data_IF_792002682346
#
_entry.id   IF_792002682346
#
_cell.length_a   1.000
_cell.length_b   1.000
_cell.length_c   1.000
_cell.angle_alpha   90.00
_cell.angle_beta   90.00
_cell.angle_gamma   90.00
#
_symmetry.space_group_name_H-M   'P 1'
#
loop_
_entity.id
_entity.type
_entity.pdbx_description
1 polymer ?
#
# COMPACT_ATOMS: atom_id res chain seq x y z
N UNK A 1 11.99 40.09 -3.80
CA UNK A 1 11.37 39.75 -4.94
C UNK A 1 10.42 38.76 -4.76
N UNK A 2 9.24 37.94 -4.08
CA UNK A 2 8.38 37.10 -3.65
C UNK A 2 8.56 36.55 -5.24
N UNK A 3 9.04 35.37 -5.51
CA UNK A 3 8.74 34.14 -6.57
C UNK A 3 7.37 33.75 -6.28
N UNK A 4 6.50 34.10 -6.36
CA UNK A 4 5.15 33.58 -6.61
C UNK A 4 5.11 32.25 -6.72
N UNK A 5 5.48 31.06 -6.51
CA UNK A 5 5.61 29.83 -7.18
C UNK A 5 3.98 29.60 -7.57
N UNK A 6 3.84 29.51 -8.86
CA UNK A 6 2.46 29.20 -9.68
C UNK A 6 1.94 27.93 -9.25
N UNK A 7 0.76 28.00 -8.59
CA UNK A 7 0.66 26.74 -8.26
C UNK A 7 0.36 25.83 -9.18
N UNK A 8 0.43 24.44 -8.91
CA UNK A 8 -0.14 23.76 -9.89
C UNK A 8 -1.45 23.26 -10.10
N UNK A 9 -1.99 22.78 -10.96
CA UNK A 9 -3.34 22.41 -11.41
C UNK A 9 -3.52 21.39 -10.20
N UNK A 10 -2.56 20.65 -9.61
CA UNK A 10 -2.99 19.12 -8.89
C UNK A 10 -3.00 20.38 -7.50
N UNK A 11 -2.29 21.07 -7.09
CA UNK A 11 -2.05 21.86 -5.88
C UNK A 11 -3.59 22.64 -6.01
N UNK A 12 -4.10 23.23 -6.16
CA UNK A 12 -5.32 23.41 -6.75
C UNK A 12 -6.32 22.55 -6.36
N UNK A 13 -6.11 21.50 -7.07
CA UNK A 13 -7.57 20.24 -6.59
C UNK A 13 -7.03 19.64 -5.58
N UNK A 14 -5.68 19.48 -4.74
CA UNK A 14 -5.60 18.99 -3.32
C UNK A 14 -6.31 19.98 -2.24
N UNK A 15 -6.35 21.39 -2.83
CA UNK A 15 -7.23 22.25 -1.63
C UNK A 15 -8.22 22.18 -2.03
N UNK A 16 -8.70 22.10 -2.76
CA UNK A 16 -10.26 21.92 -3.04
C UNK A 16 -10.56 20.60 -2.38
N UNK A 17 -10.22 19.72 -2.52
CA UNK A 17 -10.15 18.34 -1.81
C UNK A 17 -10.04 18.47 -0.43
N UNK A 18 -9.40 19.18 0.25
CA UNK A 18 -9.11 19.32 1.36
C UNK A 18 -10.80 20.12 2.09
N UNK A 19 -11.81 20.71 1.80
CA UNK A 19 -13.11 21.06 1.56
C UNK A 19 -13.84 19.92 2.06
N UNK A 20 -13.42 18.55 1.88
CA UNK A 20 -14.26 17.68 2.18
C UNK A 20 -14.11 16.70 3.58
N UNK A 21 -15.10 15.47 3.80
CA UNK A 21 -14.61 15.07 4.72
C UNK A 21 -13.88 14.02 4.74
N UNK A 22 -12.26 13.96 5.58
CA UNK A 22 -11.73 13.06 5.26
C UNK A 22 -11.29 12.36 6.15
N UNK A 23 -12.17 10.92 6.30
CA UNK A 23 -11.67 9.91 7.42
C UNK A 23 -10.69 9.18 7.35
N UNK A 24 -9.15 9.47 6.57
CA UNK A 24 -7.61 8.93 6.70
C UNK A 24 -7.13 10.17 8.04
N UNK A 25 -7.75 11.17 8.03
CA UNK A 25 -7.76 11.90 9.19
C UNK A 25 -7.92 12.58 10.39
N UNK A 26 -9.97 12.20 9.96
CA UNK A 26 -11.15 12.02 11.42
C UNK A 26 -11.37 11.08 11.12
N UNK A 27 -11.19 9.50 12.21
CA UNK A 27 -12.34 8.98 12.07
C UNK A 27 -13.64 8.89 12.63
N UNK A 28 -14.76 8.23 11.37
CA UNK A 28 -16.10 8.94 11.82
C UNK A 28 -16.65 7.21 12.10
N UNK A 29 -17.75 7.26 12.76
CA UNK A 29 -18.38 6.17 12.68
C UNK A 29 -19.51 6.29 11.52
N UNK A 30 -19.82 4.90 11.20
CA UNK A 30 -21.10 5.14 10.41
C UNK A 30 -21.71 5.65 9.31
N UNK A 31 -20.43 6.19 8.13
CA UNK A 31 -20.40 6.60 7.20
C UNK A 31 -20.02 6.43 5.69
N UNK A 32 -20.05 4.76 5.49
CA UNK A 32 -19.44 4.53 4.27
C UNK A 32 -20.72 4.04 3.28
N UNK A 33 -21.11 4.08 2.52
CA UNK A 33 -22.18 4.02 1.07
C UNK A 33 -21.70 3.74 -0.01
N UNK A 34 -22.15 3.09 -0.84
CA UNK A 34 -21.70 2.93 -2.50
C UNK A 34 -22.90 3.75 -3.16
N UNK A 35 -23.72 4.43 -2.67
CA UNK A 35 -25.01 5.00 -3.46
C UNK A 35 -24.32 6.55 -3.63
N UNK A 36 -23.43 7.06 -2.80
CA UNK A 36 -23.09 8.44 -3.29
C UNK A 36 -21.73 8.47 -4.36
N UNK A 37 -21.12 7.06 -4.09
CA UNK A 37 -19.80 7.31 -4.82
C UNK A 37 -20.78 6.48 -6.63
N UNK A 38 -21.63 5.64 -6.51
CA UNK A 38 -22.74 5.19 -7.41
C UNK A 38 -23.34 6.57 -8.29
N UNK A 39 -23.76 7.42 -7.33
CA UNK A 39 -24.34 8.44 -8.00
C UNK A 39 -23.27 9.52 -9.23
N UNK A 40 -22.25 9.60 -8.40
CA UNK A 40 -21.70 10.28 -8.65
C UNK A 40 -20.67 9.63 -10.07
N UNK A 41 -20.71 8.78 -10.40
CA UNK A 41 -19.70 7.81 -11.50
C UNK A 41 -21.22 7.60 -12.56
N UNK A 42 -22.28 7.72 -12.07
CA UNK A 42 -23.15 8.04 -13.21
C UNK A 42 -23.45 9.23 -13.63
N UNK A 43 -23.49 10.32 -12.99
CA UNK A 43 -23.18 11.84 -13.73
C UNK A 43 -21.92 12.13 -14.25
N UNK A 44 -20.98 11.03 -14.68
CA UNK A 44 -19.64 11.34 -15.18
C UNK A 44 -19.51 10.42 -16.60
N UNK A 45 -20.89 9.43 -16.52
CA UNK A 45 -20.99 8.87 -17.54
C UNK A 45 -20.85 7.26 -17.14
N UNK A 46 -20.35 6.41 -16.22
CA UNK A 46 -19.90 5.48 -15.56
C UNK A 46 -18.32 5.41 -15.81
N UNK A 47 -17.53 6.15 -15.72
CA UNK A 47 -15.64 6.05 -16.03
C UNK A 47 -14.76 4.93 -15.12
N UNK A 48 -16.19 4.18 -14.48
CA UNK A 48 -15.42 2.94 -13.73
C UNK A 48 -15.45 2.28 -14.78
N UNK A 49 -16.13 1.81 -15.30
CA UNK A 49 -16.59 0.62 -16.98
C UNK A 49 -15.85 1.19 -17.62
N UNK A 50 -14.87 2.49 -17.75
CA UNK A 50 -14.10 2.23 -19.09
C UNK A 50 -13.16 1.34 -19.65
N UNK A 51 -12.58 0.44 -18.89
CA UNK A 51 -11.44 -0.47 -19.04
C UNK A 51 -12.01 -2.12 -18.05
N UNK A 52 -11.52 -3.14 -18.30
CA UNK A 52 -11.73 -4.21 -17.61
C UNK A 52 -10.72 -4.14 -16.45
N UNK A 53 -10.99 -4.37 -15.15
CA UNK A 53 -10.33 -4.05 -14.34
C UNK A 53 -10.44 -5.67 -13.10
N UNK A 54 -9.34 -5.28 -11.97
CA UNK A 54 -9.03 -6.65 -11.28
C UNK A 54 -8.74 -5.47 -9.61
N UNK A 55 -9.41 -5.97 -8.78
CA UNK A 55 -9.80 -5.50 -7.31
C UNK A 55 -9.14 -6.39 -5.88
N UNK A 56 -7.88 -5.49 -5.36
CA UNK A 56 -7.51 -6.25 -4.52
C UNK A 56 -8.12 -6.04 -2.83
N UNK A 57 -8.37 -6.89 -2.36
CA UNK A 57 -8.85 -6.44 -0.98
C UNK A 57 -7.98 -7.38 -0.07
N UNK A 58 -7.87 -7.06 1.39
CA UNK A 58 -6.68 -7.47 2.36
C UNK A 58 -5.85 -6.80 3.44
N UNK A 59 -5.36 -7.11 4.44
CA UNK A 59 -5.32 -6.32 5.47
C UNK A 59 -3.87 -6.20 4.90
N UNK A 60 -2.76 -7.05 5.22
CA UNK A 60 -1.44 -6.61 4.30
C UNK A 60 -1.36 -7.20 3.13
N UNK A 61 -0.48 -6.37 2.17
CA UNK A 61 -0.14 -7.27 0.53
C UNK A 61 -1.05 -6.37 -0.35
N UNK A 62 -1.59 -5.79 -0.21
CA UNK A 62 -3.05 -5.22 -1.14
C UNK A 62 -2.29 -4.37 -2.12
N UNK A 63 -1.17 -3.51 -1.81
CA UNK A 63 -0.67 -2.37 -2.63
C UNK A 63 1.05 -3.50 -3.25
N UNK A 64 0.82 -4.40 -2.84
CA UNK A 64 2.48 -5.14 -3.34
C UNK A 64 2.05 -5.55 -4.27
N UNK A 65 0.68 -6.80 -4.29
CA UNK A 65 -0.22 -7.18 -4.89
C UNK A 65 -0.31 -6.65 -6.34
N UNK A 66 -1.18 -5.74 -6.32
CA UNK A 66 -1.84 -4.49 -6.87
C UNK A 66 -0.36 -4.25 -8.24
N UNK A 67 0.60 -3.80 -7.31
CA UNK A 67 1.93 -2.95 -8.26
C UNK A 67 2.33 -4.10 -9.11
N UNK A 68 2.50 -5.65 -8.52
CA UNK A 68 2.97 -6.93 -9.04
C UNK A 68 1.80 -7.42 -10.28
N UNK A 69 0.81 -7.45 -10.47
CA UNK A 69 -0.23 -7.40 -11.07
C UNK A 69 -0.16 -6.09 -12.05
N UNK A 70 -0.04 -5.24 -12.03
CA UNK A 70 0.07 -3.95 -13.35
C UNK A 70 1.41 -3.89 -14.40
N UNK A 71 2.00 -4.21 -13.16
CA UNK A 71 3.62 -4.78 -13.47
C UNK A 71 3.60 -5.77 -14.87
N UNK A 72 3.31 -6.42 -14.28
CA UNK A 72 2.94 -7.99 -14.79
C UNK A 72 2.20 -7.64 -16.27
N UNK A 73 1.22 -7.36 -15.94
CA UNK A 73 0.48 -6.30 -17.36
C UNK A 73 0.74 -5.64 -18.09
N UNK A 74 1.59 -4.71 -17.72
CA UNK A 74 2.56 -3.73 -18.61
C UNK A 74 3.31 -4.46 -19.50
N UNK A 75 4.31 -5.31 -18.46
CA UNK A 75 4.98 -5.95 -19.60
C UNK A 75 4.79 -6.99 -20.45
N UNK A 76 3.34 -7.39 -20.69
CA UNK A 76 3.08 -8.22 -21.61
C UNK A 76 1.82 -6.86 -22.78
N UNK A 77 2.19 -5.86 -22.80
CA UNK A 77 2.16 -4.76 -23.46
C UNK A 77 0.74 -3.96 -23.41
N UNK A 78 0.46 -3.66 -22.15
CA UNK A 78 -0.91 -3.61 -22.12
C UNK A 78 -0.78 -1.88 -21.19
N UNK A 79 -1.49 -0.76 -21.99
CA UNK A 79 -1.49 0.74 -20.64
C UNK A 79 -2.45 -0.11 -19.32
N UNK A 80 -2.10 0.49 -18.69
CA UNK A 80 -2.18 -0.54 -17.15
C UNK A 80 -2.42 1.39 -16.21
N UNK A 81 -3.84 1.13 -15.82
CA UNK A 81 -4.33 2.10 -14.39
C UNK A 81 -3.73 1.39 -13.11
N UNK A 82 -3.14 2.12 -12.02
CA UNK A 82 -3.23 1.40 -10.73
C UNK A 82 -3.78 2.65 -9.72
N UNK A 83 -4.31 1.75 -9.39
CA UNK A 83 -4.81 2.90 -7.63
C UNK A 83 -4.53 2.02 -6.57
N UNK A 84 -3.66 3.12 -5.58
CA UNK A 84 -3.34 2.48 -4.94
C UNK A 84 -3.52 3.42 -3.01
N UNK A 85 -3.38 3.26 -2.33
CA UNK A 85 -3.21 3.62 -0.89
C UNK A 85 -2.92 3.36 -0.07
N UNK A 86 -2.31 4.65 1.19
CA UNK A 86 -1.85 5.73 1.08
C UNK A 86 -0.74 5.92 -0.04
N UNK A 87 -0.74 6.88 -0.10
CA UNK A 87 0.77 7.70 -0.73
C UNK A 87 2.02 8.04 -0.01
N UNK A 88 3.40 8.36 -0.29
CA UNK A 88 4.10 8.75 0.91
C UNK A 88 4.73 10.16 0.59
N UNK A 89 4.70 10.40 -0.61
CA UNK A 89 5.68 11.79 -1.47
C UNK A 89 4.78 12.53 -2.03
N UNK A 90 4.16 11.79 -2.59
CA UNK A 90 2.95 12.42 -3.95
C UNK A 90 1.80 12.07 -4.19
N UNK A 91 0.99 12.77 -4.30
CA UNK A 91 -0.66 12.23 -4.18
C UNK A 91 -0.52 11.23 -5.90
N UNK A 92 -0.14 11.81 -6.87
CA UNK A 92 -0.26 11.26 -7.78
C UNK A 92 0.16 9.49 -7.73
N UNK A 93 0.97 9.35 -6.24
CA UNK A 93 1.39 7.55 -6.38
C UNK A 93 -0.06 6.75 -6.07
N UNK A 94 -0.66 7.58 -5.56
CA UNK A 94 -2.33 6.50 -5.59
C UNK A 94 -2.66 6.39 -6.90
N UNK A 95 -2.44 7.05 -8.11
CA UNK A 95 -3.81 7.34 -9.49
C UNK A 95 -1.87 7.21 -10.06
N UNK A 96 -1.47 6.67 -10.81
CA UNK A 96 -0.85 6.53 -12.02
C UNK A 96 -0.75 4.71 -12.95
N UNK A 97 0.38 5.05 -13.76
CA UNK A 97 0.41 3.62 -14.68
C UNK A 97 1.54 2.67 -13.36
N UNK A 98 1.73 1.72 -13.97
CA UNK A 98 2.43 0.74 -13.25
C UNK A 98 3.91 0.82 -12.62
N UNK A 99 4.42 1.92 -14.18
CA UNK A 99 6.06 2.30 -14.31
C UNK A 99 5.72 3.38 -13.60
N UNK A 100 4.77 4.65 -12.97
CA UNK A 100 4.41 5.57 -12.39
C UNK A 100 3.52 7.00 -12.91
N UNK A 101 3.85 7.61 -12.78
CA UNK A 101 2.85 8.56 -12.59
C UNK A 101 2.54 9.09 -14.28
N UNK A 102 1.30 9.32 -14.85
CA UNK A 102 0.78 9.84 -15.72
C UNK A 102 1.27 11.18 -16.53
N UNK A 103 1.31 11.53 -17.44
CA UNK A 103 1.38 12.93 -17.97
C UNK A 103 0.61 13.82 -17.43
N UNK A 104 0.87 14.99 -17.02
CA UNK A 104 0.38 15.73 -16.09
C UNK A 104 -1.04 16.05 -17.10
N UNK A 105 -0.94 16.53 -18.30
CA UNK A 105 -2.01 16.85 -19.07
C UNK A 105 -3.04 16.17 -19.12
N UNK A 106 -2.98 14.41 -18.51
CA UNK A 106 -4.27 13.51 -18.04
C UNK A 106 -4.83 13.83 -16.69
N UNK A 107 -3.84 14.51 -15.47
CA UNK A 107 -4.37 15.27 -14.08
C UNK A 107 -5.41 16.01 -14.33
N UNK A 108 -4.74 16.74 -15.08
CA UNK A 108 -5.56 18.20 -15.77
C UNK A 108 -6.69 18.42 -16.34
N UNK A 109 -6.95 17.40 -17.28
CA UNK A 109 -7.93 17.08 -18.36
C UNK A 109 -9.23 16.57 -16.98
N UNK A 110 -8.58 15.65 -16.53
CA UNK A 110 -9.64 15.19 -15.40
C UNK A 110 -10.05 15.98 -13.76
N UNK A 111 -9.20 17.11 -13.83
CA UNK A 111 -9.41 18.35 -12.58
C UNK A 111 -10.21 19.13 -13.62
N UNK A 112 -9.81 19.20 -14.69
CA UNK A 112 -11.42 20.18 -15.83
C UNK A 112 -12.66 19.81 -15.33
N UNK A 113 -12.44 18.54 -15.89
CA UNK A 113 -13.86 17.73 -15.39
C UNK A 113 -14.82 18.08 -14.07
N UNK A 114 -14.00 17.25 -13.10
CA UNK A 114 -13.80 16.55 -11.82
C UNK A 114 -14.82 18.24 -11.19
N UNK A 115 -13.71 19.31 -10.75
CA UNK A 115 -14.49 20.35 -10.25
C UNK A 115 -15.82 20.56 -10.71
N UNK A 116 -16.10 21.10 -12.01
CA UNK A 116 -17.37 22.40 -11.96
C UNK A 116 -18.18 21.18 -11.87
N UNK A 117 -17.79 20.49 -12.20
CA UNK A 117 -19.44 19.26 -12.14
C UNK A 117 -19.57 19.12 -10.62
N UNK A 118 -19.20 18.50 -10.01
CA UNK A 118 -19.15 18.38 -8.43
C UNK A 118 -19.57 19.68 -7.60
N UNK A 119 -18.82 20.62 -8.05
CA UNK A 119 -19.65 21.98 -7.36
C UNK A 119 -20.86 22.70 -7.94
N UNK A 120 -21.00 22.11 -9.08
CA UNK A 120 -22.69 22.09 -9.61
C UNK A 120 -23.73 21.65 -8.93
N UNK A 121 -23.45 19.93 -8.24
CA UNK A 121 -24.27 19.38 -7.19
C UNK A 121 -25.11 20.28 -6.12
N UNK A 122 -26.30 19.99 -6.38
CA UNK A 122 -27.25 20.85 -5.23
C UNK A 122 -27.00 19.37 -3.88
N UNK A 123 -27.06 19.98 -2.89
CA UNK A 123 -26.39 18.86 -2.08
C UNK A 123 -27.97 17.63 -1.64
N UNK A 124 -28.96 18.62 -1.74
CA UNK A 124 -30.19 17.99 -1.72
C UNK A 124 -30.66 16.96 -2.29
N UNK A 125 -29.66 16.74 -3.92
CA UNK A 125 -30.00 15.94 -5.38
C UNK A 125 -28.96 14.54 -4.47
N UNK A 126 -28.24 14.35 -3.72
CA UNK A 126 -27.36 13.11 -3.06
C UNK A 126 -27.88 12.86 -2.25
N UNK A 127 -27.60 11.06 -2.59
CA UNK A 127 -28.44 9.81 -1.64
C UNK A 127 -28.57 10.35 -0.24
N UNK A 128 -29.09 10.35 0.03
CA UNK A 128 -30.06 10.74 1.75
C UNK A 128 -29.23 11.68 2.20
N UNK A 129 -28.97 12.75 1.55
CA UNK A 129 -28.68 14.55 1.51
C UNK A 129 -26.90 14.24 2.23
N UNK A 130 -26.33 12.91 1.85
CA UNK A 130 -25.33 12.44 2.23
C UNK A 130 -23.68 13.22 2.23
N UNK A 131 -23.22 13.77 2.37
CA UNK A 131 -22.10 14.54 1.78
C UNK A 131 -21.18 14.17 1.62
N UNK A 132 -20.57 14.90 0.30
CA UNK A 132 -19.31 14.00 -0.62
C UNK A 132 -18.10 13.53 0.29
N UNK A 133 -17.50 12.70 0.42
CA UNK A 133 -16.06 12.32 0.76
C UNK A 133 -14.83 12.32 -0.17
N UNK A 134 -13.97 12.97 0.78
CA UNK A 134 -12.69 12.89 -0.20
C UNK A 134 -12.18 11.67 -0.51
N UNK A 135 -12.83 10.33 -0.57
CA UNK A 135 -12.02 9.40 -0.33
C UNK A 135 -12.88 8.29 -2.02
N UNK A 136 -14.25 8.98 -2.05
CA UNK A 136 -15.00 9.20 -2.97
C UNK A 136 -14.73 9.76 -4.19
N UNK A 137 -14.37 11.14 -4.07
CA UNK A 137 -13.66 12.05 -4.87
C UNK A 137 -12.04 11.82 -5.56
N UNK A 138 -11.32 11.00 -4.45
CA UNK A 138 -10.35 10.75 -5.39
C UNK A 138 -9.93 9.12 -6.36
N UNK A 139 -11.51 8.56 -5.83
CA UNK A 139 -11.89 7.60 -6.45
C UNK A 139 -12.40 7.60 -7.67
N UNK A 140 -13.03 8.73 -7.78
CA UNK A 140 -13.84 9.05 -8.70
C UNK A 140 -12.63 10.04 -9.72
N UNK A 141 -12.27 10.51 -9.07
CA UNK A 141 -11.28 11.17 -10.00
C UNK A 141 -9.76 9.77 -10.45
N UNK A 142 -9.65 9.08 -9.76
CA UNK A 142 -9.27 8.15 -10.61
C UNK A 142 -9.69 7.25 -12.05
N UNK A 143 -11.02 6.96 -11.42
CA UNK A 143 -11.77 7.01 -12.89
C UNK A 143 -11.36 7.67 -14.13
N UNK A 144 -11.73 8.91 -14.14
CA UNK A 144 -11.17 9.89 -14.67
C UNK A 144 -10.15 9.89 -15.17
N UNK A 145 -9.31 9.85 -14.51
CA UNK A 145 -7.63 9.82 -14.97
C UNK A 145 -7.29 8.78 -15.70
N UNK A 146 -7.90 7.27 -15.41
CA UNK A 146 -7.98 6.11 -16.24
C UNK A 146 -8.43 6.07 -17.99
N UNK A 147 -10.04 6.91 -17.66
CA UNK A 147 -10.78 6.87 -18.50
C UNK A 147 -9.67 7.99 -19.41
N UNK A 148 -9.13 9.21 -19.71
CA UNK A 148 -8.71 10.25 -20.37
C UNK A 148 -7.25 9.64 -20.27
N UNK A 149 -6.60 8.16 -19.94
CA UNK A 149 -5.54 7.74 -20.38
C UNK A 149 -6.10 6.54 -21.39
N UNK A 150 -6.83 6.07 -21.47
CA UNK A 150 -7.70 5.47 -22.54
C UNK A 150 -6.46 3.65 -21.90
N UNK A 151 -6.61 3.54 -20.68
CA UNK A 151 -6.03 2.10 -20.17
C UNK A 151 -6.57 1.26 -20.11
N UNK A 152 -5.90 -0.02 -20.42
CA UNK A 152 -6.71 -1.26 -21.36
C UNK A 152 -7.23 -2.29 -20.05
N UNK A 153 -6.03 -1.53 -19.10
CA UNK A 153 -6.50 -2.29 -17.42
C UNK A 153 -6.51 -1.89 -16.64
N UNK A 154 -7.29 -1.89 -15.58
CA UNK A 154 -6.98 -1.30 -14.65
C UNK A 154 -7.04 -2.11 -13.09
N UNK A 155 -6.33 -1.98 -12.76
CA UNK A 155 -5.87 -2.62 -10.65
C UNK A 155 -6.65 -1.53 -9.75
N UNK A 156 -7.05 -2.08 -8.90
CA UNK A 156 -7.82 -0.92 -7.96
C UNK A 156 -7.66 -1.95 -6.63
N UNK A 157 -6.63 -0.80 -5.52
CA UNK A 157 -6.33 -1.66 -4.34
C UNK A 157 -7.67 -1.18 -3.64
N UNK A 158 -8.23 -1.71 -2.53
CA UNK A 158 -9.38 -1.15 -1.62
C UNK A 158 -8.98 -0.35 -0.77
N UNK A 159 -9.25 0.51 -0.45
CA UNK A 159 -8.68 1.52 0.70
C UNK A 159 -9.21 1.06 2.30
N UNK A 160 -10.31 0.91 2.65
CA UNK A 160 -10.37 0.48 3.81
C UNK A 160 -11.64 -0.65 3.60
N UNK A 161 -11.77 -1.82 4.34
CA UNK A 161 -12.67 -2.75 4.48
C UNK A 161 -12.68 -3.48 3.09
N UNK A 162 -13.56 -2.88 2.26
CA UNK A 162 -13.76 -3.52 1.00
C UNK A 162 -15.51 -3.50 0.81
N UNK A 163 -16.32 -4.24 1.61
CA UNK A 163 -18.07 -4.38 1.37
C UNK A 163 -18.08 -2.53 0.87
N UNK A 164 -18.11 -1.86 1.64
CA UNK A 164 -18.47 -0.12 1.66
C UNK A 164 -17.26 0.68 1.42
N UNK A 165 -16.53 -0.12 0.78
CA UNK A 165 -15.19 0.97 0.02
C UNK A 165 -15.46 1.69 -1.26
N UNK A 166 -15.59 3.22 -1.47
CA UNK A 166 -15.73 3.37 -2.67
C UNK A 166 -15.15 3.04 -3.95
N UNK A 167 -14.21 2.21 -4.04
CA UNK A 167 -13.52 1.37 -5.23
C UNK A 167 -14.45 0.26 -5.16
N UNK A 168 -15.75 -0.39 -4.38
CA UNK A 168 -16.36 -1.84 -5.05
C UNK A 168 -17.24 -1.14 -5.69
N UNK A 169 -17.68 -0.28 -6.62
CA UNK A 169 -18.23 -0.63 -7.24
C UNK A 169 -18.35 -0.46 -8.74
N UNK A 170 -16.73 -1.05 -8.89
CA UNK A 170 -16.51 -1.76 -9.98
C UNK A 170 -16.94 -2.80 -10.12
N UNK A 171 -16.91 -3.70 -11.71
CA UNK A 171 -17.07 -4.59 -12.39
C UNK A 171 -15.67 -5.71 -12.29
N UNK A 172 -14.80 -6.00 -11.48
CA UNK A 172 -13.81 -6.97 -11.58
C UNK A 172 -14.05 -8.22 -12.24
N UNK A 173 -12.94 -8.37 -13.16
CA UNK A 173 -12.66 -9.89 -13.96
C UNK A 173 -11.83 -10.78 -12.87
N UNK A 174 -10.97 -10.39 -11.68
CA UNK A 174 -10.78 -11.24 -10.95
C UNK A 174 -10.59 -10.18 -9.68
N UNK A 175 -11.22 -11.04 -8.60
CA UNK A 175 -10.43 -10.32 -7.17
C UNK A 175 -9.44 -10.77 -6.75
N UNK A 176 -8.74 -10.25 -5.65
CA UNK A 176 -7.88 -11.11 -5.08
C UNK A 176 -7.90 -10.67 -3.56
N UNK A 177 -7.94 -11.32 -2.53
CA UNK A 177 -7.94 -11.11 -1.41
C UNK A 177 -6.64 -11.69 -0.18
N UNK A 178 -5.66 -10.75 0.01
CA UNK A 178 -4.66 -10.90 0.70
C UNK A 178 -4.64 -11.42 2.11
N UNK A 179 -3.63 -11.51 3.02
CA UNK A 179 -3.96 -12.06 4.03
C UNK A 179 -4.07 -11.11 4.93
N UNK A 180 -5.39 -11.62 6.07
CA UNK A 180 -6.49 -11.17 6.75
C UNK A 180 -5.58 -10.69 8.33
N UNK A 181 -5.79 -9.66 8.68
CA UNK A 181 -4.73 -9.46 9.99
C UNK A 181 -6.14 -8.55 10.96
N UNK A 182 -5.77 -8.26 12.58
CA UNK A 182 -6.83 -6.98 13.14
C UNK A 182 -5.82 -5.54 12.76
N UNK A 183 -7.52 -5.16 12.08
CA UNK A 183 -6.78 -3.23 12.06
C UNK A 183 -8.32 -3.18 11.44
N UNK A 184 -8.39 -1.82 11.96
CA UNK A 184 -8.95 -0.88 11.99
C UNK A 184 -10.57 -1.45 13.14
N UNK A 185 -10.10 -2.12 13.99
CA UNK A 185 -11.40 -2.84 14.62
C UNK A 185 -12.23 -2.42 15.13
N UNK A 186 -12.86 -0.77 14.90
CA UNK A 186 -13.48 0.40 15.05
C UNK A 186 -14.45 0.51 14.00
N UNK A 187 -14.34 0.08 13.17
CA UNK A 187 -14.85 0.33 11.95
C UNK A 187 -15.72 -1.26 11.33
N UNK A 188 -14.17 -2.58 10.74
CA UNK A 188 -14.55 -3.47 10.65
C UNK A 188 -14.89 -4.61 11.49
N UNK A 189 -15.27 -4.56 12.95
CA UNK A 189 -15.14 -4.95 13.62
C UNK A 189 -13.90 -5.53 14.56
N UNK A 190 -13.96 -6.62 15.47
CA UNK A 190 -13.64 -6.29 16.87
C UNK A 190 -12.50 -8.25 16.52
N UNK A 191 -13.04 -8.79 15.87
CA UNK A 191 -12.65 -10.11 15.46
C UNK A 191 -12.20 -10.57 13.75
N UNK A 192 -11.13 -11.24 13.77
CA UNK A 192 -10.87 -11.64 12.39
C UNK A 192 -11.96 -12.01 10.85
N UNK A 193 -13.39 -12.72 11.37
CA UNK A 193 -13.95 -12.96 10.68
C UNK A 193 -14.76 -12.25 10.25
N UNK A 194 -15.64 -11.04 11.37
CA UNK A 194 -15.97 -9.88 11.19
C UNK A 194 -15.14 -9.16 10.10
N UNK A 195 -13.78 -8.85 9.99
CA UNK A 195 -12.71 -8.30 9.11
C UNK A 195 -13.15 -9.02 7.58
N UNK A 196 -12.87 -10.22 7.81
CA UNK A 196 -12.90 -11.19 6.57
C UNK A 196 -14.03 -11.10 6.03
N UNK A 197 -15.70 -10.56 7.07
CA UNK A 197 -16.62 -10.44 6.16
C UNK A 197 -16.85 -9.14 5.24
N UNK A 198 -16.16 -8.31 5.63
CA UNK A 198 -15.87 -6.95 5.42
C UNK A 198 -15.10 -6.61 3.41
N UNK A 199 -14.11 -7.62 3.93
CA UNK A 199 -12.96 -7.74 2.48
C UNK A 199 -13.73 -8.58 1.55
N UNK A 200 -14.09 -9.43 1.96
CA UNK A 200 -15.36 -10.39 1.18
C UNK A 200 -16.12 -9.85 0.38
N UNK A 201 -16.69 -8.91 0.69
CA UNK A 201 -17.55 -7.71 0.05
C UNK A 201 -16.93 -7.38 -1.18
N UNK A 202 -16.25 -7.39 -1.78
CA UNK A 202 -15.22 -7.09 -2.72
C UNK A 202 -15.68 -8.75 -3.85
N UNK A 203 -16.03 -9.58 -3.08
CA UNK A 203 -16.50 -10.86 -3.90
C UNK A 203 -17.80 -10.50 -4.90
N UNK A 204 -17.85 -10.16 -6.43
CA UNK A 204 -18.60 -10.29 -7.02
C UNK A 204 -19.50 -11.75 -7.80
N UNK A 205 -20.54 -11.71 -8.12
CA UNK A 205 -21.53 -13.02 -8.65
C UNK A 205 -20.61 -13.21 -10.19
N UNK A 206 -20.10 -14.75 -9.94
CA UNK A 206 -20.00 -15.47 -10.90
C UNK A 206 -18.34 -14.71 -11.30
N UNK A 207 -17.58 -13.88 -10.79
CA UNK A 207 -16.10 -12.87 -10.83
C UNK A 207 -15.28 -13.97 -10.02
N UNK A 208 -14.83 -14.31 -10.82
CA UNK A 208 -13.29 -15.30 -9.43
C UNK A 208 -12.63 -14.47 -8.98
N UNK A 209 -12.56 -15.67 -7.61
CA UNK A 209 -11.40 -14.94 -6.80
C UNK A 209 -10.22 -15.82 -6.17
N UNK A 210 -9.39 -15.06 -6.07
CA UNK A 210 -7.60 -15.30 -5.11
C UNK A 210 -8.01 -15.44 -3.82
N UNK A 211 -7.81 -16.14 -3.54
CA UNK A 211 -7.51 -16.15 -1.72
C UNK A 211 -6.34 -16.70 -1.53
N UNK A 212 -5.36 -15.68 -0.43
CA UNK A 212 -4.41 -16.31 0.20
C UNK A 212 -5.12 -17.14 1.24
N UNK A 213 -4.55 -17.73 1.83
CA UNK A 213 -4.74 -18.56 2.99
C UNK A 213 -4.53 -18.48 4.18
N UNK A 214 -5.69 -18.18 4.82
CA UNK A 214 -5.30 -17.33 6.56
C UNK A 214 -5.11 -18.61 7.39
N UNK A 215 -4.04 -17.92 8.38
CA UNK A 215 -4.34 -18.60 9.69
C UNK A 215 -5.09 -19.20 10.48
N UNK A 216 -6.28 -18.39 10.68
CA UNK A 216 -7.31 -18.52 11.19
C UNK A 216 -8.47 -19.76 9.96
N UNK A 217 -9.09 -21.03 10.47
CA UNK A 217 -9.85 -21.88 9.61
C UNK A 217 -11.51 -20.83 9.31
N UNK A 218 -11.47 -20.24 10.72
CA UNK A 218 -13.41 -19.51 10.97
C UNK A 218 -12.66 -17.97 9.45
N UNK A 219 -11.67 -17.80 9.04
CA UNK A 219 -11.39 -16.63 8.13
C UNK A 219 -11.70 -17.31 7.02
N UNK A 220 -11.31 -18.32 6.53
CA UNK A 220 -11.04 -19.25 4.97
C UNK A 220 -12.58 -19.78 5.06
N UNK A 221 -13.14 -20.04 6.14
CA UNK A 221 -14.67 -20.69 6.03
C UNK A 221 -15.45 -18.86 5.65
N UNK A 222 -15.41 -18.02 6.20
CA UNK A 222 -16.13 -16.99 5.73
C UNK A 222 -16.12 -16.30 4.31
N UNK A 223 -14.57 -16.85 3.64
CA UNK A 223 -13.86 -16.43 2.37
C UNK A 223 -14.67 -17.23 1.35
N UNK A 224 -14.72 -18.28 1.52
CA UNK A 224 -15.50 -19.31 1.05
C UNK A 224 -16.85 -19.59 1.12
N UNK A 225 -17.15 -19.19 2.12
CA UNK A 225 -19.06 -18.63 2.16
C UNK A 225 -19.59 -17.96 1.26
N UNK A 226 -18.90 -16.63 1.09
CA UNK A 226 -19.06 -15.66 0.53
C UNK A 226 -19.18 -16.00 -0.66
N UNK A 227 -18.21 -16.61 -1.49
CA UNK A 227 -17.44 -16.97 -2.74
C UNK A 227 -18.70 -17.83 -2.99
N UNK A 228 -19.13 -18.85 -2.14
CA UNK A 228 -20.13 -19.36 -2.89
C UNK A 228 -21.49 -18.92 -2.71
N UNK A 229 -22.16 -17.75 -2.03
CA UNK A 229 -23.12 -17.15 -2.34
C UNK A 229 -22.92 -16.51 -3.33
N UNK A 230 -21.76 -16.60 -3.97
CA UNK A 230 -21.76 -15.13 -4.84
C UNK A 230 -21.60 -16.18 -6.42
N UNK A 231 -21.68 -17.28 -6.28
CA UNK A 231 -21.57 -18.60 -7.36
C UNK A 231 -20.04 -18.30 -7.79
N UNK A 232 -19.13 -17.38 -7.02
CA UNK A 232 -18.16 -16.98 -7.58
C UNK A 232 -16.80 -18.34 -7.72
N UNK A 233 -15.62 -18.83 -8.92
CA UNK A 233 -15.29 -19.44 -8.89
C UNK A 233 -14.11 -19.30 -7.42
N UNK A 234 -13.13 -20.11 -6.58
CA UNK A 234 -12.33 -19.61 -5.96
C UNK A 234 -11.54 -20.61 -5.88
N UNK A 235 -10.02 -19.92 -5.44
CA UNK A 235 -9.16 -20.49 -5.24
C UNK A 235 -7.90 -19.81 -4.46
N UNK A 236 -7.35 -20.84 -3.37
CA UNK A 236 -6.26 -20.65 -2.85
C UNK A 236 -5.21 -20.88 -3.02
N UNK A 237 -4.24 -19.95 -3.33
CA UNK A 237 -3.37 -19.36 -3.75
C UNK A 237 -2.39 -20.59 -3.57
N UNK A 238 -2.30 -20.78 -2.63
CA UNK A 238 -1.25 -22.03 -1.56
C UNK A 238 -1.41 -23.31 -2.15
N UNK A 239 -2.63 -23.78 -2.90
CA UNK A 239 -3.24 -24.99 -3.39
C UNK A 239 -2.92 -25.04 -5.11
N UNK A 240 -2.83 -24.10 -5.34
CA UNK A 240 -2.09 -23.76 -7.00
C UNK A 240 -0.69 -23.82 -7.44
N UNK A 241 -0.02 -23.43 -6.06
CA UNK A 241 1.64 -23.71 -6.11
C UNK A 241 1.76 -24.40 -5.86
N UNK A 242 2.65 -25.29 -6.33
CA UNK A 242 3.19 -26.48 -6.10
C UNK A 242 4.14 -26.68 -5.10
N UNK A 243 5.25 -25.97 -5.43
CA UNK A 243 6.64 -25.52 -5.11
C UNK A 243 6.85 -23.79 -5.09
N UNK A 244 7.49 -23.35 -3.85
CA UNK A 244 8.45 -21.81 -3.66
C UNK A 244 9.24 -22.21 -2.82
N UNK A 245 10.29 -21.07 -3.19
CA UNK A 245 11.23 -20.68 -2.13
C UNK A 245 11.79 -19.14 -2.40
N UNK A 246 12.31 -19.09 -1.30
CA UNK A 246 13.14 -17.17 -1.97
C UNK A 246 14.07 -17.52 -0.75
N UNK A 247 15.55 -16.94 -1.38
CA UNK A 247 16.60 -16.42 -1.00
C UNK A 247 16.76 -15.30 -1.33
N UNK A 248 17.70 -14.08 -0.42
CA UNK A 248 18.52 -13.13 -1.00
C UNK A 248 19.46 -12.84 -1.51
N UNK A 249 20.41 -12.09 -2.05
CA UNK A 249 21.08 -11.82 -3.23
C UNK A 249 21.79 -10.46 -2.36
N UNK A 250 23.20 -10.87 -1.28
CA UNK A 250 23.30 -9.94 -0.31
C UNK A 250 24.32 -8.73 -1.50
N UNK A 251 24.59 -8.94 -2.41
CA UNK A 251 25.29 -8.30 -3.11
C UNK A 251 24.64 -7.19 -4.01
N UNK A 252 23.22 -7.82 -4.74
CA UNK A 252 22.65 -6.90 -5.38
C UNK A 252 20.86 -6.24 -4.62
N UNK A 253 21.19 -6.92 -3.02
CA UNK A 253 20.11 -6.23 -2.26
C UNK A 253 18.57 -7.09 -3.66
N UNK A 254 18.60 -8.01 -3.87
CA UNK A 254 17.28 -8.88 -4.35
C UNK A 254 17.32 -9.74 -4.01
N UNK A 255 15.51 -9.94 -3.74
CA UNK A 255 15.18 -11.33 -3.47
C UNK A 255 14.76 -11.98 -4.61
N UNK A 256 15.34 -13.23 -4.89
CA UNK A 256 15.75 -14.49 -5.80
C UNK A 256 14.10 -15.04 -5.47
N UNK A 257 13.07 -15.14 -6.05
CA UNK A 257 11.52 -16.11 -5.85
C UNK A 257 11.68 -17.31 -6.93
N UNK A 258 11.24 -18.35 -6.97
CA UNK A 258 11.01 -19.71 -7.10
C UNK A 258 9.69 -19.94 -7.15
N UNK A 259 8.55 -20.58 -8.22
CA UNK A 259 7.50 -20.65 -7.97
C UNK A 259 6.95 -21.55 -9.16
N UNK A 260 6.62 -23.10 -8.67
CA UNK A 260 6.25 -24.04 -9.11
C UNK A 260 4.50 -24.10 -9.46
N UNK A 261 3.86 -23.86 -10.29
CA UNK A 261 2.49 -24.22 -10.55
C UNK A 261 2.23 -25.61 -11.65
N UNK A 262 1.22 -25.91 -11.85
CA UNK A 262 0.26 -26.76 -12.83
C UNK A 262 -0.42 -25.49 -13.70
N UNK A 263 -0.29 -24.51 -13.11
CA UNK A 263 -0.49 -23.10 -14.29
C UNK A 263 0.96 -22.66 -15.02
N UNK A 264 1.75 -22.93 -14.82
CA UNK A 264 3.03 -22.42 -15.38
C UNK A 264 3.34 -23.23 -16.26
N UNK A 265 4.01 -23.15 -17.88
CA UNK A 265 4.61 -24.00 -18.37
C UNK A 265 5.92 -24.17 -18.26
N UNK A 266 6.39 -23.69 -17.24
CA UNK A 266 8.15 -24.07 -16.59
C UNK A 266 7.69 -22.85 -15.57
N UNK A 267 8.77 -23.06 -14.41
CA UNK A 267 9.15 -22.52 -13.49
C UNK A 267 8.83 -21.25 -14.13
N UNK A 268 8.32 -19.83 -12.64
CA UNK A 268 8.71 -18.81 -12.55
C UNK A 268 10.04 -18.27 -11.81
N UNK A 269 10.50 -17.76 -12.49
CA UNK A 269 12.24 -17.19 -11.50
C UNK A 269 12.35 -15.87 -11.20
N UNK A 270 12.52 -15.19 -10.59
CA UNK A 270 13.07 -13.86 -10.53
C UNK A 270 13.35 -12.91 -9.34
N UNK A 271 14.24 -11.92 -9.37
CA UNK A 271 15.21 -11.31 -8.80
C UNK A 271 14.35 -10.09 -8.56
N UNK A 272 13.52 -9.59 -7.28
CA UNK A 272 12.48 -9.19 -7.29
C UNK A 272 13.33 -7.81 -6.23
N UNK A 273 13.61 -6.28 -6.26
CA UNK A 273 13.13 -5.31 -5.46
C UNK A 273 12.46 -5.62 -4.11
N UNK A 274 11.06 -6.11 -4.10
CA UNK A 274 10.28 -6.35 -3.09
C UNK A 274 10.55 -7.12 -2.08
N UNK A 275 11.16 -7.37 -0.97
CA UNK A 275 11.68 -7.94 -0.42
C UNK A 275 11.00 -8.34 0.75
N UNK A 276 11.44 -9.90 1.58
CA UNK A 276 10.91 -10.78 2.46
C UNK A 276 10.25 -11.11 2.44
N UNK A 277 9.20 -12.18 3.38
CA UNK A 277 8.47 -13.66 3.11
C UNK A 277 7.08 -13.20 2.12
N UNK A 278 6.65 -12.35 3.24
CA UNK A 278 5.25 -11.82 2.45
C UNK A 278 5.57 -11.17 1.07
N UNK A 279 6.45 -10.62 0.96
CA UNK A 279 6.43 -10.51 -1.24
C UNK A 279 6.60 -11.08 -1.78
N UNK A 280 7.09 -12.95 -0.91
CA UNK A 280 7.14 -14.14 -2.26
C UNK A 280 6.04 -14.28 -2.11
N UNK A 281 5.18 -14.25 -0.98
CA UNK A 281 4.16 -14.69 -0.88
C UNK A 281 2.30 -14.02 -2.09
N UNK A 282 3.30 -13.05 -1.95
CA UNK A 282 2.55 -11.69 -2.88
C UNK A 282 2.64 -11.82 -4.49
N UNK A 283 3.81 -12.07 -4.67
CA UNK A 283 4.19 -12.84 -6.15
C UNK A 283 3.79 -14.18 -6.21
N UNK A 284 3.37 -15.09 -5.27
CA UNK A 284 2.56 -15.97 -6.15
C UNK A 284 0.87 -15.61 -6.27
N UNK A 285 0.81 -14.88 -5.72
CA UNK A 285 -0.36 -14.35 -5.90
C UNK A 285 -0.28 -13.45 -7.28
N UNK A 286 0.27 -12.98 -7.07
CA UNK A 286 0.27 -11.91 -8.99
C UNK A 286 0.62 -12.56 -9.99
N UNK A 287 0.96 -13.79 -9.49
CA UNK A 287 1.77 -14.70 -11.15
C UNK A 287 0.50 -15.44 -11.54
N UNK A 288 -0.07 -16.02 -10.16
CA UNK A 288 -1.66 -17.21 -10.47
C UNK A 288 -2.25 -16.21 -10.96
N UNK A 289 -3.05 -14.70 -10.92
CA UNK A 289 -3.32 -13.79 -11.27
C UNK A 289 -3.38 -13.44 -12.19
N UNK A 290 -2.09 -13.33 -13.31
CA UNK A 290 -1.71 -12.93 -14.41
C UNK A 290 -2.61 -14.10 -15.04
N UNK A 291 -1.52 -15.27 -15.25
CA UNK A 291 -2.43 -16.23 -15.50
C UNK A 291 -4.24 -16.87 -15.97
N UNK A 292 -4.73 -16.01 -14.29
CA UNK A 292 -5.98 -16.50 -14.93
C UNK A 292 -6.65 -15.89 -15.44
N UNK A 293 -6.06 -14.54 -15.73
CA UNK A 293 -6.23 -13.27 -16.63
C UNK A 293 -6.32 -13.24 -18.40
N UNK A 294 -4.28 -14.15 -18.42
CA UNK A 294 -4.36 -14.21 -19.51
C UNK A 294 -3.54 -15.48 -19.88
N UNK A 295 -4.46 -16.71 -19.78
CA UNK A 295 -4.05 -17.86 -19.46
C UNK A 295 -2.40 -18.02 -20.37
N UNK A 296 -2.56 -17.56 -21.58
CA UNK A 296 -1.01 -17.91 -22.28
C UNK A 296 -0.21 -16.85 -22.53
N UNK A 297 0.14 -16.25 -20.77
CA UNK A 297 1.18 -14.90 -20.73
C UNK A 297 2.29 -16.00 -20.90
N UNK A 298 3.65 -15.09 -21.15
CA UNK A 298 4.84 -15.87 -21.53
C UNK A 298 5.50 -15.64 -19.52
N UNK A 299 5.76 -17.01 -18.99
CA UNK A 299 6.48 -16.81 -17.84
C UNK A 299 7.47 -15.73 -17.89
N UNK A 300 8.44 -15.45 -19.03
CA UNK A 300 9.49 -14.32 -19.13
C UNK A 300 9.02 -13.32 -18.87
N UNK A 301 7.62 -12.75 -19.41
CA UNK A 301 6.65 -11.41 -18.99
C UNK A 301 6.59 -11.45 -17.73
N UNK A 302 6.20 -12.46 -17.09
CA UNK A 302 5.32 -12.48 -15.44
C UNK A 302 6.66 -11.99 -14.45
N UNK A 303 7.91 -13.02 -15.04
CA UNK A 303 9.19 -12.77 -14.44
C UNK A 303 9.64 -10.91 -14.48
N UNK A 304 9.82 -10.59 -15.48
CA UNK A 304 9.84 -8.86 -16.21
C UNK A 304 9.23 -7.88 -15.36
N UNK A 305 8.24 -8.46 -14.98
CA UNK A 305 7.03 -8.13 -13.98
C UNK A 305 7.01 -7.78 -12.50
N UNK A 306 7.39 -9.11 -12.29
CA UNK A 306 7.70 -8.65 -11.05
C UNK A 306 9.41 -8.37 -10.77
N UNK A 307 10.50 -8.35 -11.45
CA UNK A 307 11.66 -7.63 -11.20
C UNK A 307 11.30 -5.96 -11.35
N UNK A 308 10.57 -5.79 -12.31
CA UNK A 308 10.32 -4.35 -12.14
C UNK A 308 9.41 -3.72 -10.90
N UNK A 309 8.48 -4.35 -10.83
CA UNK A 309 7.43 -3.98 -9.30
C UNK A 309 8.30 -3.19 -8.18
N UNK A 310 8.48 -2.21 -8.00
CA UNK A 310 8.64 -1.41 -6.98
C UNK A 310 7.88 -0.56 -5.94
N UNK A 311 7.19 -0.34 -4.97
CA UNK A 311 7.07 0.00 -4.23
C UNK A 311 7.77 0.98 -3.13
N UNK A 312 7.60 2.35 -2.60
CA UNK A 312 8.33 3.16 -2.12
C UNK A 312 8.18 3.21 -0.59
N UNK A 313 9.17 2.84 0.27
CA UNK A 313 8.58 2.36 1.55
C UNK A 313 8.23 1.18 2.28
N UNK A 314 8.68 0.28 1.26
CA UNK A 314 8.53 -1.17 1.58
C UNK A 314 9.64 -2.02 1.23
N UNK A 315 10.49 -2.14 2.58
CA UNK A 315 11.66 -2.41 2.82
C UNK A 315 13.02 -1.70 1.50
N UNK A 316 12.44 -0.58 1.27
CA UNK A 316 13.59 0.05 0.54
C UNK A 316 14.86 0.13 0.60
N UNK A 317 15.31 -0.31 0.01
CA UNK A 317 17.30 0.01 0.31
C UNK A 317 17.73 1.09 -0.30
N UNK A 318 18.12 2.21 0.01
CA UNK A 318 19.38 2.79 -0.57
C UNK A 318 20.53 2.69 -0.20
N UNK A 319 21.35 2.38 -1.02
CA UNK A 319 23.34 2.24 -0.60
C UNK A 319 24.09 3.08 -0.53
N UNK A 320 23.03 4.54 -1.30
CA UNK A 320 23.57 5.73 -1.40
C UNK A 320 22.71 6.87 -0.20
N UNK A 321 23.19 8.22 0.15
CA UNK A 321 22.20 8.63 0.59
C UNK A 321 22.50 9.82 0.49
N UNK A 322 22.45 10.82 -0.57
CA UNK A 322 22.54 12.38 -0.78
C UNK A 322 23.09 13.21 0.75
N UNK A 323 24.41 13.80 0.36
CA UNK A 323 24.37 14.56 2.46
C UNK A 323 25.22 13.15 3.52
N UNK A 324 24.76 12.22 3.13
CA UNK A 324 25.39 11.42 3.93
C UNK A 324 26.00 10.16 3.43
N UNK A 325 26.96 10.47 3.31
CA UNK A 325 27.95 9.61 2.52
C UNK A 325 27.76 7.89 2.45
N UNK A 326 27.97 7.07 3.17
CA UNK A 326 28.07 5.98 2.90
C UNK A 326 26.81 5.16 3.24
N UNK A 327 26.25 5.91 4.01
CA UNK A 327 25.10 5.74 4.62
C UNK A 327 24.22 4.51 3.83
N UNK A 328 23.71 3.33 4.51
CA UNK A 328 22.54 2.58 4.22
C UNK A 328 21.51 3.02 4.74
N UNK A 329 20.39 2.65 3.80
CA UNK A 329 18.76 3.55 4.36
C UNK A 329 17.99 2.74 4.35
N UNK A 330 17.36 1.72 4.46
CA UNK A 330 16.34 1.21 4.78
C UNK A 330 14.91 1.64 5.20
N UNK A 331 14.33 1.85 4.62
CA UNK A 331 12.41 2.47 4.68
C UNK A 331 11.89 1.48 4.38
N UNK A 332 11.06 1.41 5.55
CA UNK A 332 10.04 0.56 5.97
C UNK A 332 8.50 1.21 6.77
N UNK A 333 7.40 1.36 5.74
CA UNK A 333 5.93 1.80 6.98
C UNK A 333 5.09 0.33 7.38
N UNK A 334 6.13 -0.44 7.64
CA UNK A 334 5.39 -1.60 8.91
C UNK A 334 5.16 -1.10 9.83
N UNK A 335 4.27 -1.04 10.52
CA UNK A 335 3.07 -0.36 11.50
C UNK A 335 2.38 -1.37 12.73
N UNK A 336 2.49 -2.74 12.17
CA UNK A 336 1.78 -3.55 13.63
C UNK A 336 2.78 -4.85 13.93
N UNK A 337 2.59 -5.19 14.71
CA UNK A 337 3.52 -6.05 15.05
C UNK A 337 3.89 -7.19 14.50
N UNK A 338 3.31 -7.86 14.00
CA UNK A 338 3.51 -8.75 12.79
C UNK A 338 4.13 -8.09 11.23
N UNK A 339 4.03 -6.82 10.67
CA UNK A 339 4.76 -6.39 9.86
C UNK A 339 6.00 -6.14 10.42
N UNK A 340 5.61 -5.44 11.69
CA UNK A 340 7.97 -5.46 12.20
C UNK A 340 8.30 -5.94 12.85
N UNK A 341 8.04 -7.71 13.14
CA UNK A 341 8.89 -8.86 12.81
C UNK A 341 9.18 -9.05 11.65
N UNK A 342 8.40 -9.08 11.00
CA UNK A 342 8.67 -9.56 9.07
C UNK A 342 9.73 -8.43 9.08
N UNK A 343 9.47 -6.92 8.81
CA UNK A 343 10.83 -6.10 8.45
C UNK A 343 12.02 -6.92 9.25
N UNK A 344 12.18 -7.35 10.85
CA UNK A 344 13.21 -6.66 11.86
C UNK A 344 13.77 -8.58 10.96
N UNK A 345 13.17 -9.47 10.73
CA UNK A 345 13.56 -11.01 10.08
C UNK A 345 14.22 -11.03 8.99
N UNK A 346 13.47 -9.88 7.80
CA UNK A 346 14.50 -9.50 6.78
C UNK A 346 15.71 -8.98 6.95
N UNK A 347 15.75 -7.76 7.60
CA UNK A 347 16.63 -6.75 8.10
C UNK A 347 18.31 -8.10 8.34
N UNK A 348 17.58 -8.90 9.31
CA UNK A 348 18.76 -9.92 9.95
C UNK A 348 19.36 -10.62 8.73
N UNK A 349 18.04 -10.93 8.17
CA UNK A 349 18.81 -11.63 7.25
C UNK A 349 19.65 -11.51 5.97
N UNK A 350 19.94 -10.11 5.33
CA UNK A 350 19.96 -9.38 4.76
C UNK A 350 21.60 -8.25 5.58
N UNK A 351 21.47 -8.23 6.57
CA UNK A 351 22.28 -7.47 7.33
C UNK A 351 22.35 -7.94 8.83
N UNK A 352 22.03 -8.82 9.28
CA UNK A 352 22.56 -9.27 10.61
C UNK A 352 24.47 -9.54 11.23
N UNK A 353 25.34 -9.18 10.50
CA UNK A 353 26.54 -9.24 10.27
C UNK A 353 26.90 -7.76 10.93
N UNK A 354 25.88 -6.58 10.12
CA UNK A 354 26.69 -5.26 10.14
C UNK A 354 25.44 -4.74 11.65
N UNK A 355 26.32 -3.23 12.26
CA UNK A 355 25.88 -2.71 12.89
C UNK A 355 24.64 -2.01 12.10
N UNK A 356 23.51 -1.99 13.24
CA UNK A 356 22.35 -1.40 12.81
C UNK A 356 21.68 -0.39 13.99
N UNK A 357 21.18 1.05 13.19
CA UNK A 357 20.62 1.45 13.95
C UNK A 357 19.14 1.46 13.89
N UNK A 358 18.09 2.06 14.61
CA UNK A 358 16.51 2.17 14.46
C UNK A 358 16.24 3.35 14.61
N UNK A 359 15.25 4.13 13.46
CA UNK A 359 14.55 5.06 14.15
C UNK A 359 13.34 4.89 13.64
N UNK A 360 12.02 5.10 14.77
CA UNK A 360 10.98 4.23 14.92
C UNK A 360 9.92 5.40 15.72
N UNK A 361 8.98 5.46 14.86
CA UNK A 361 7.60 6.49 15.05
C UNK A 361 6.34 5.21 14.67
N UNK A 362 5.57 5.66 15.73
CA UNK A 362 4.06 5.07 15.11
C UNK A 362 2.94 5.79 15.35
N UNK A 363 2.01 5.65 15.28
CA UNK A 363 0.34 6.20 15.43
C UNK A 363 0.38 6.08 16.56
N UNK A 364 -1.09 6.33 17.55
CA UNK A 364 -1.37 6.46 18.86
C UNK A 364 -2.24 4.96 19.10
N UNK A 365 -2.76 4.83 17.82
CA UNK A 365 -3.90 3.22 17.71
C UNK A 365 -2.81 2.03 17.45
N UNK A 366 -1.42 2.30 17.78
CA UNK A 366 -0.85 0.81 17.29
C UNK A 366 -0.26 0.02 18.88
N UNK A 367 -0.26 -1.05 18.84
CA UNK A 367 0.24 -1.53 19.72
C UNK A 367 2.22 -1.63 19.88
N UNK A 368 2.43 -0.58 20.58
CA UNK A 368 3.66 -0.41 20.88
C UNK A 368 4.30 -0.40 21.78
N UNK A 369 4.12 -1.30 22.55
CA UNK A 369 4.54 -2.24 23.72
C UNK A 369 5.00 -3.73 23.04
N UNK A 370 4.17 -4.04 22.32
CA UNK A 370 4.81 -5.40 21.77
C UNK A 370 5.80 -5.37 20.77
N UNK A 371 5.76 -3.98 19.76
CA UNK A 371 6.12 -3.86 18.75
C UNK A 371 7.78 -3.52 19.63
N UNK A 372 7.82 -2.80 20.70
CA UNK A 372 9.08 -2.78 21.21
C UNK A 372 9.99 -4.14 21.45
N UNK A 373 9.13 -4.68 22.37
CA UNK A 373 9.78 -6.40 22.84
C UNK A 373 10.23 -6.45 21.26
N UNK A 374 10.28 -6.59 20.25
CA UNK A 374 11.02 -7.31 19.16
C UNK A 374 12.21 -6.71 18.65
N UNK A 375 12.53 -5.70 19.30
CA UNK A 375 13.66 -4.71 18.95
C UNK A 375 14.63 -5.07 19.85
N UNK A 376 14.33 -5.95 20.43
CA UNK A 376 15.70 -6.48 21.63
C UNK A 376 16.81 -7.02 21.28
N UNK A 377 18.05 -6.72 21.75
CA UNK A 377 18.89 -7.51 20.95
C UNK A 377 19.37 -6.88 19.63
N UNK A 378 18.66 -6.14 19.12
CA UNK A 378 18.89 -6.07 17.95
C UNK A 378 19.48 -4.74 17.05
N UNK A 379 19.65 -4.07 17.61
CA UNK A 379 20.01 -2.48 17.45
C UNK A 379 20.70 -2.06 17.89
N UNK A 380 21.58 -1.37 17.56
CA UNK A 380 22.79 -0.68 18.23
C UNK A 380 22.83 0.69 19.01
N UNK A 381 21.79 1.44 18.24
CA UNK A 381 20.77 2.57 19.32
C UNK A 381 19.84 2.64 18.21
N UNK A 382 18.65 3.21 19.37
CA UNK A 382 17.58 3.31 18.69
C UNK A 382 17.30 4.72 18.91
N UNK A 383 16.26 5.61 17.83
CA UNK A 383 16.12 6.50 17.49
C UNK A 383 14.44 6.73 18.06
N UNK A 384 13.79 7.06 18.81
CA UNK A 384 11.80 7.46 19.27
C UNK A 384 11.92 8.64 18.67
N UNK A 385 10.41 9.18 18.43
CA UNK A 385 10.22 10.40 17.56
C UNK A 385 8.53 10.29 17.37
N UNK A 386 8.13 11.42 17.25
CA UNK A 386 6.73 10.90 16.50
C UNK A 386 6.35 11.23 14.96
N UNK A 387 5.90 10.48 14.38
CA UNK A 387 5.77 10.21 12.86
C UNK A 387 5.40 11.08 11.71
N UNK A 388 5.59 12.75 12.71
CA UNK A 388 5.36 13.91 12.08
C UNK A 388 4.15 14.70 12.56
N UNK A 389 3.24 15.37 11.72
CA UNK A 389 2.41 16.20 12.34
C UNK A 389 0.91 15.66 11.88
N UNK A 390 1.05 14.73 10.61
CA UNK A 390 -0.25 14.72 10.03
C UNK A 390 -1.16 13.73 10.87
N UNK A 391 -0.35 12.93 11.76
CA UNK A 391 -1.12 11.77 12.73
C UNK A 391 -1.02 11.57 14.00
N UNK A 392 -1.86 11.51 14.68
CA UNK A 392 -2.16 11.12 16.15
C UNK A 392 -0.54 10.67 16.78
N UNK A 393 -0.34 10.47 17.35
CA UNK A 393 1.08 9.82 18.26
C UNK A 393 1.00 9.94 19.02
N UNK A 394 1.64 9.50 20.46
CA UNK A 394 1.84 9.10 21.55
C UNK A 394 3.31 8.85 21.86
N UNK A 395 4.25 9.67 22.02
CA UNK A 395 5.71 9.32 22.23
C UNK A 395 5.64 8.90 23.60
N UNK A 396 5.37 9.32 24.18
CA UNK A 396 5.54 9.13 26.01
C UNK A 396 5.20 7.94 26.37
N UNK A 397 3.62 7.30 25.87
CA UNK A 397 3.71 5.82 25.87
C UNK A 397 4.27 5.02 25.25
N UNK A 398 4.98 5.34 23.92
CA UNK A 398 6.61 5.03 23.07
C UNK A 398 7.80 4.45 23.91
N UNK A 399 8.24 5.79 25.04
CA UNK A 399 9.38 5.76 25.64
C UNK A 399 9.10 5.13 27.06
N UNK A 400 7.68 4.68 27.22
CA UNK A 400 7.40 4.00 28.73
C UNK A 400 7.32 2.27 28.16
N UNK A 401 6.78 2.23 27.11
CA UNK A 401 7.41 0.75 26.40
C UNK A 401 8.68 0.32 25.84
N UNK A 402 9.03 1.15 25.64
CA UNK A 402 10.41 0.66 25.43
C UNK A 402 11.55 0.49 26.66
N UNK A 403 11.30 1.74 27.63
CA UNK A 403 11.44 1.66 28.97
C UNK A 403 11.41 0.15 29.51
N UNK A 404 10.01 0.01 29.68
CA UNK A 404 9.43 -1.50 30.00
C UNK A 404 10.30 -2.79 29.08
N UNK A 405 10.36 -2.39 28.32
CA UNK A 405 11.53 -3.67 27.58
C UNK A 405 12.66 -3.58 27.04
N UNK A 406 13.47 -2.41 28.69
CA UNK A 406 14.80 -2.51 28.80
C UNK A 406 15.80 -1.97 27.33
N UNK A 407 15.14 -1.76 26.82
CA UNK A 407 15.91 -1.42 25.29
C UNK A 407 16.35 0.41 26.18
N UNK A 408 17.72 0.72 25.72
CA UNK A 408 18.09 2.04 24.97
C UNK A 408 18.40 2.66 23.98
N UNK A 409 17.73 3.71 24.12
CA UNK A 409 16.93 4.85 23.08
C UNK A 409 17.39 6.16 22.96
N UNK A 410 17.34 7.05 22.23
CA UNK A 410 17.44 9.10 22.53
C UNK A 410 16.11 8.89 21.83
N UNK A 411 15.24 9.71 22.45
CA UNK A 411 13.77 10.16 22.03
C UNK A 411 13.86 12.16 21.94
N UNK A 412 13.30 12.13 20.82
CA UNK A 412 12.93 13.93 20.92
C UNK A 412 11.78 13.86 20.06
N UNK A 413 10.60 15.03 20.53
CA UNK A 413 9.69 14.74 20.00
C UNK A 413 10.17 15.98 18.45
N UNK A 414 10.77 16.51 18.95
CA UNK A 414 11.14 17.23 17.34
C UNK A 414 11.50 16.23 16.43
N UNK A 415 10.89 15.50 15.55
CA UNK A 415 10.89 14.96 14.85
C UNK A 415 12.12 15.21 13.49
N UNK A 416 12.32 16.39 13.00
CA UNK A 416 13.13 17.24 12.35
C UNK A 416 14.26 16.63 12.67
N UNK A 417 14.34 17.08 14.33
CA UNK A 417 16.10 17.04 14.89
C UNK A 417 15.98 15.74 14.86
N UNK A 418 15.80 14.65 15.37
CA UNK A 418 16.09 13.64 15.58
C UNK A 418 16.11 12.54 14.02
N UNK A 419 15.21 12.84 13.55
CA UNK A 419 15.67 12.25 11.84
C UNK A 419 17.06 12.67 11.32
N UNK A 420 18.05 13.77 11.72
CA UNK A 420 18.65 14.64 11.21
C UNK A 420 19.74 13.72 11.50
N UNK A 421 19.98 13.83 13.27
CA UNK A 421 20.77 13.06 14.24
C UNK A 421 20.80 11.57 13.98
N UNK A 422 19.86 10.79 13.75
CA UNK A 422 19.89 9.60 13.18
C UNK A 422 20.54 9.24 11.68
N UNK A 423 20.38 10.07 11.09
CA UNK A 423 21.02 10.19 9.77
C UNK A 423 22.58 9.86 9.75
N UNK A 424 22.65 11.10 10.45
CA UNK A 424 24.06 11.44 11.05
C UNK A 424 24.94 10.71 11.74
N UNK A 425 24.59 10.29 12.67
CA UNK A 425 25.26 9.41 13.14
C UNK A 425 25.08 8.39 12.83
N UNK A 426 24.68 7.59 12.05
CA UNK A 426 24.22 6.19 11.57
C UNK A 426 25.56 6.65 10.42
N UNK A 427 25.65 7.58 9.47
CA UNK A 427 26.91 7.67 8.45
C UNK A 427 27.94 7.54 8.99
N UNK A 428 27.82 8.06 10.03
CA UNK A 428 29.32 8.32 11.27
C UNK A 428 30.13 6.77 11.25
N UNK A 429 28.83 6.42 11.95
CA UNK A 429 28.86 4.76 12.49
C UNK A 429 29.46 3.96 11.40
N UNK A 430 29.33 4.05 9.49
CA UNK A 430 29.05 3.48 9.02
C UNK A 430 27.69 2.33 9.60
N UNK A 431 26.98 2.30 10.25
CA UNK A 431 26.02 1.40 10.35
C UNK A 431 24.58 1.82 9.12
N UNK A 432 24.13 0.51 9.33
CA UNK A 432 22.43 0.33 8.37
C UNK A 432 21.51 1.30 9.14
N UNK A 433 20.96 2.20 8.64
CA UNK A 433 19.75 2.74 9.54
C UNK A 433 17.78 1.99 8.99
N UNK A 434 17.66 1.43 9.62
CA UNK A 434 16.22 0.79 9.83
C UNK A 434 15.23 2.40 9.61
N UNK A 435 14.38 2.66 9.16
CA UNK A 435 13.52 3.89 9.30
C UNK A 435 11.87 2.77 9.56
N UNK A 436 11.77 3.01 10.73
CA UNK A 436 9.90 1.73 10.49
C UNK A 436 8.90 2.27 11.42
N UNK A 437 8.06 1.89 12.18
CA UNK A 437 6.66 2.27 12.37
C UNK A 437 5.52 2.99 12.02
N UNK A 438 5.84 3.93 10.47
CA UNK A 438 4.82 4.40 9.92
C UNK A 438 5.06 4.96 8.62
N UNK A 439 3.95 5.02 7.94
CA UNK A 439 4.37 5.71 6.86
C UNK A 439 4.87 7.56 6.41
N UNK A 440 3.66 7.43 8.12
CA UNK A 440 4.61 9.36 7.74
C UNK A 440 5.59 9.25 8.30
N UNK A 441 6.71 8.42 8.84
CA UNK A 441 7.46 8.90 9.45
C UNK A 441 8.61 8.81 8.38
N UNK A 442 8.59 7.83 6.91
CA UNK A 442 8.96 7.65 6.01
C UNK A 442 9.15 8.95 5.37
N UNK A 443 7.47 9.35 5.15
CA UNK A 443 7.54 10.40 4.30
C UNK A 443 8.24 11.92 4.78
N UNK A 444 8.39 12.17 6.20
CA UNK A 444 8.72 13.08 6.69
C UNK A 444 10.80 12.97 6.53
N UNK A 445 11.17 11.41 6.53
CA UNK A 445 12.34 11.42 6.17
C UNK A 445 12.79 11.63 4.69
N UNK A 446 12.17 11.22 4.05
CA UNK A 446 11.75 11.08 2.36
C UNK A 446 11.82 13.14 2.54
N UNK A 447 11.09 13.69 2.83
CA UNK A 447 10.71 15.27 2.82
C UNK A 447 12.65 15.56 3.47
N UNK A 448 12.94 15.52 4.30
CA UNK A 448 14.22 15.75 4.62
C UNK A 448 15.43 15.74 3.97
N UNK A 449 15.63 14.64 3.20
CA UNK A 449 16.38 14.09 2.05
C UNK A 449 16.21 14.97 0.98
N UNK A 450 15.10 15.21 1.01
CA UNK A 450 14.84 16.21 -0.79
C UNK A 450 15.19 17.84 -0.80
N UNK A 451 15.22 18.14 0.92
CA UNK A 451 15.36 19.25 1.06
C UNK A 451 17.42 19.84 1.51
N UNK A 452 18.09 18.22 2.12
CA UNK A 452 19.24 18.66 2.05
C UNK A 452 20.40 18.15 0.58
N UNK A 453 19.38 18.17 -0.65
CA UNK A 453 19.79 17.81 -1.71
C UNK A 453 20.35 19.03 -2.59
N UNK A 454 19.52 19.97 -2.03
CA UNK A 454 19.31 21.98 -2.66
C UNK A 454 20.56 22.33 -1.47
#
# INVERSE_FOLDING_TARGET
>A
MHIIKQMSAIDDFLEWLESYLNFERLPQKNIFWLDTIDYLCKRFNNPQDAAPCIHVAGSKGKGSVSKMIATILQEAGYKVGLYTSPHIKDFRERIGSASGFFDDAIYEQAIKEIIPNVDSIIPENLPAERPLTWFELVTLYAFLCFRTAKTDWNVFEVGLGGRLDATNIIRPKLCCITPIELEHTEFLGDTLEKIAAEKAGIIKNCTPVLLARQQSEGVNIVLREKAFTRHAPHYFVEDLITHSFYSFNDKTHRMHVHLESSMFNRPVDADMRLLGKMQAQNAAMACIAAKKILPNIDEAIIERGLEKAFLPGRFEIRDKVAGYGKLKLILDGAHTLNSVRLTVDTLNKLFGSKKINLLFACAADKDVKDMAKTFKYRFSHIYLTRPGEKKLSDLDAAISAFKAAELKFTADADYKKIIKTALTASAEEDAVLLVTGSFYLVSEVEEILAQDKK
#
